data_IF_180845212151
#
_entry.id   IF_180845212151
#
_cell.length_a   1.000
_cell.length_b   1.000
_cell.length_c   1.000
_cell.angle_alpha   90.00
_cell.angle_beta   90.00
_cell.angle_gamma   90.00
#
_symmetry.space_group_name_H-M   'P 1'
#
loop_
_entity.id
_entity.type
_entity.pdbx_description
1 polymer ?
#
# COMPACT_ATOMS: atom_id res chain seq x y z
N UNK A 1 15.70 -63.81 -57.48
CA UNK A 1 15.75 -63.71 -55.82
C UNK A 1 16.16 -62.39 -55.14
N UNK A 2 15.50 -61.64 -55.42
CA UNK A 2 15.93 -59.85 -54.75
C UNK A 2 15.41 -58.88 -54.43
N UNK A 3 13.91 -59.44 -54.21
CA UNK A 3 12.76 -58.34 -53.72
C UNK A 3 12.63 -58.58 -52.37
N UNK A 4 12.77 -59.62 -51.89
CA UNK A 4 12.72 -59.49 -50.10
C UNK A 4 13.62 -59.10 -49.28
N UNK A 5 14.51 -59.12 -49.58
CA UNK A 5 15.59 -57.94 -48.56
C UNK A 5 15.72 -56.92 -48.92
N UNK A 6 15.02 -56.10 -49.91
CA UNK A 6 14.95 -54.61 -49.86
C UNK A 6 13.57 -53.81 -49.23
N UNK A 7 12.86 -54.88 -48.57
CA UNK A 7 11.53 -54.82 -48.32
C UNK A 7 11.82 -55.19 -46.47
N UNK A 8 12.90 -55.56 -46.58
CA UNK A 8 12.97 -56.01 -44.85
C UNK A 8 14.15 -54.76 -44.37
N UNK A 9 15.43 -54.53 -44.78
CA UNK A 9 15.34 -53.50 -44.90
C UNK A 9 14.68 -52.07 -44.52
N UNK A 10 13.85 -51.91 -45.92
CA UNK A 10 12.75 -50.41 -45.39
C UNK A 10 12.02 -50.79 -43.98
N UNK A 11 11.56 -51.46 -44.03
CA UNK A 11 10.56 -52.19 -42.36
C UNK A 11 11.83 -51.54 -41.34
N UNK A 12 13.20 -52.10 -41.04
CA UNK A 12 13.62 -51.79 -40.35
C UNK A 12 14.27 -51.01 -40.00
N UNK A 13 14.21 -49.86 -41.32
CA UNK A 13 14.75 -48.19 -41.01
C UNK A 13 13.36 -47.56 -40.77
N UNK A 14 12.29 -47.81 -41.22
CA UNK A 14 10.94 -47.21 -40.53
C UNK A 14 10.92 -47.23 -39.34
N UNK A 15 11.05 -48.43 -38.16
CA UNK A 15 11.09 -48.61 -36.65
C UNK A 15 12.11 -47.96 -36.08
N UNK A 16 13.05 -48.14 -36.78
CA UNK A 16 14.17 -47.17 -36.30
C UNK A 16 13.92 -45.76 -36.21
N UNK A 17 13.55 -45.28 -36.80
CA UNK A 17 12.83 -43.60 -37.32
C UNK A 17 11.93 -43.49 -36.10
N UNK A 18 10.47 -44.47 -36.29
CA UNK A 18 9.48 -44.60 -34.94
C UNK A 18 9.85 -44.25 -33.89
N UNK A 19 10.78 -45.05 -33.40
CA UNK A 19 11.50 -45.21 -31.61
C UNK A 19 12.36 -43.98 -31.61
N UNK A 20 13.24 -43.67 -32.46
CA UNK A 20 14.10 -42.20 -32.39
C UNK A 20 13.31 -41.13 -32.50
N UNK A 21 11.73 -41.27 -32.96
CA UNK A 21 10.66 -39.75 -33.02
C UNK A 21 9.84 -39.61 -31.83
N UNK A 22 9.96 -41.18 -31.22
CA UNK A 22 8.96 -41.25 -30.29
C UNK A 22 9.94 -40.67 -28.90
N UNK A 23 11.34 -41.17 -28.50
CA UNK A 23 12.11 -41.00 -28.09
C UNK A 23 12.31 -39.04 -28.04
N UNK A 24 12.53 -38.49 -29.22
CA UNK A 24 12.42 -37.16 -29.29
C UNK A 24 11.33 -36.35 -28.37
N UNK A 25 10.13 -36.92 -28.85
CA UNK A 25 8.77 -36.61 -28.47
C UNK A 25 8.67 -36.87 -26.95
N UNK A 26 9.26 -37.66 -26.35
CA UNK A 26 9.31 -38.13 -24.79
C UNK A 26 10.43 -37.17 -23.73
N UNK A 27 11.28 -36.52 -24.98
CA UNK A 27 12.39 -35.34 -24.59
C UNK A 27 11.94 -34.17 -24.32
N UNK A 28 10.96 -33.29 -25.90
CA UNK A 28 10.15 -32.49 -25.57
C UNK A 28 8.73 -32.13 -24.61
N UNK A 29 8.33 -33.10 -24.18
CA UNK A 29 7.42 -33.33 -23.20
C UNK A 29 8.79 -32.84 -21.98
N UNK A 30 9.10 -33.65 -21.92
CA UNK A 30 9.89 -33.63 -20.55
C UNK A 30 10.24 -32.23 -20.11
N UNK A 31 10.72 -31.34 -21.26
CA UNK A 31 11.15 -29.71 -21.33
C UNK A 31 10.19 -28.88 -21.15
N UNK A 32 9.42 -29.11 -21.63
CA UNK A 32 7.83 -28.30 -21.50
C UNK A 32 7.34 -28.38 -19.99
N UNK A 33 7.65 -29.18 -19.30
CA UNK A 33 7.64 -29.10 -18.03
C UNK A 33 7.98 -28.72 -17.02
N UNK A 34 9.69 -28.06 -17.43
CA UNK A 34 10.29 -27.67 -16.27
C UNK A 34 10.59 -25.89 -16.56
N UNK A 35 9.53 -25.33 -17.63
CA UNK A 35 9.82 -23.90 -17.82
C UNK A 35 8.15 -23.25 -17.77
N UNK A 36 7.85 -23.70 -16.56
CA UNK A 36 6.75 -22.25 -15.86
C UNK A 36 7.91 -21.62 -14.44
N UNK A 37 8.36 -20.67 -14.89
CA UNK A 37 7.42 -19.29 -13.98
C UNK A 37 7.78 -19.29 -12.67
N UNK A 38 8.54 -18.88 -12.06
CA UNK A 38 8.44 -18.73 -11.06
C UNK A 38 7.54 -17.04 -11.02
N UNK A 39 6.23 -17.39 -10.83
CA UNK A 39 4.65 -16.65 -10.40
C UNK A 39 4.04 -17.38 -9.18
N UNK A 40 4.56 -17.84 -8.05
CA UNK A 40 4.21 -17.98 -7.16
C UNK A 40 5.45 -17.86 -5.63
N UNK A 41 5.32 -16.35 -5.45
CA UNK A 41 5.23 -15.51 -4.77
C UNK A 41 3.92 -15.49 -3.39
N UNK A 42 2.61 -16.89 -3.54
CA UNK A 42 2.07 -17.14 -2.77
C UNK A 42 2.78 -17.47 -1.46
N UNK A 43 3.28 -16.57 -0.29
CA UNK A 43 4.13 -17.07 0.58
C UNK A 43 3.08 -18.30 1.38
N UNK A 44 3.93 -19.36 1.01
CA UNK A 44 2.94 -20.70 1.75
C UNK A 44 3.20 -20.56 3.28
N UNK A 45 2.28 -19.83 3.72
CA UNK A 45 1.91 -19.86 4.90
C UNK A 45 2.02 -21.43 5.88
N UNK A 46 2.88 -21.76 6.60
CA UNK A 46 3.30 -23.07 7.00
C UNK A 46 2.41 -22.96 8.34
N UNK A 47 1.80 -23.73 8.66
CA UNK A 47 0.75 -24.24 9.44
C UNK A 47 1.08 -23.66 10.99
N UNK A 48 2.39 -23.91 11.41
CA UNK A 48 3.70 -23.56 12.53
C UNK A 48 3.20 -21.93 11.96
N UNK A 49 3.68 -21.59 11.36
CA UNK A 49 3.50 -19.87 11.54
C UNK A 49 2.08 -19.54 11.55
N UNK A 50 1.35 -19.63 10.74
CA UNK A 50 -0.34 -18.76 11.53
C UNK A 50 -0.54 -19.28 13.01
N UNK A 51 0.05 -21.18 13.17
CA UNK A 51 -0.34 -21.03 14.84
C UNK A 51 0.61 -20.21 15.57
N UNK A 52 1.45 -19.81 15.20
CA UNK A 52 2.80 -18.78 16.31
C UNK A 52 1.50 -17.39 16.20
N UNK A 53 1.02 -16.88 14.88
CA UNK A 53 0.81 -15.48 14.69
C UNK A 53 -0.66 -15.61 15.55
N UNK A 54 -1.49 -16.28 15.66
CA UNK A 54 -2.85 -16.95 16.09
C UNK A 54 -2.39 -17.17 17.69
N UNK A 55 -1.54 -17.38 18.08
CA UNK A 55 -0.82 -17.75 19.56
C UNK A 55 -0.55 -16.76 20.01
N UNK A 56 -0.24 -15.71 19.72
CA UNK A 56 0.03 -14.38 20.20
C UNK A 56 -1.49 -13.40 20.70
N UNK A 57 -2.42 -13.65 19.18
CA UNK A 57 -3.54 -12.82 19.17
C UNK A 57 -4.48 -12.76 20.29
N UNK A 58 -4.21 -14.69 20.83
CA UNK A 58 -5.64 -15.07 21.72
C UNK A 58 -4.88 -15.09 22.89
N UNK A 59 -3.61 -14.63 23.44
CA UNK A 59 -3.23 -14.06 24.99
C UNK A 59 -3.71 -13.21 25.62
N UNK A 60 -4.32 -13.59 26.67
CA UNK A 60 -5.54 -12.76 27.27
C UNK A 60 -4.82 -11.92 27.67
N UNK A 61 -5.37 -10.45 27.43
CA UNK A 61 -4.89 -9.10 28.18
C UNK A 61 -3.54 -8.57 27.50
N UNK A 62 -2.91 -8.84 26.10
CA UNK A 62 -2.17 -8.87 25.85
C UNK A 62 -2.39 -7.33 24.38
N UNK A 63 -3.54 -7.82 24.24
CA UNK A 63 -3.98 -6.37 23.27
C UNK A 63 -4.86 -5.80 24.31
N UNK A 64 -5.26 -4.60 24.31
CA UNK A 64 -5.80 -3.80 25.20
C UNK A 64 -6.11 -2.72 24.25
N UNK A 65 -7.38 -2.66 24.89
CA UNK A 65 -8.83 -1.46 24.14
C UNK A 65 -8.05 0.13 24.32
N UNK A 66 -7.62 0.72 23.69
CA UNK A 66 -7.16 2.32 23.80
C UNK A 66 -8.64 2.93 24.94
N UNK A 67 -8.37 3.14 25.77
CA UNK A 67 -9.77 4.04 26.23
C UNK A 67 -10.30 5.65 25.55
N UNK A 68 -9.31 5.75 24.55
CA UNK A 68 -9.68 7.30 23.72
C UNK A 68 -9.12 6.89 22.27
N UNK A 69 -9.91 6.91 21.12
CA UNK A 69 -9.16 6.74 19.46
C UNK A 69 -8.28 8.39 19.45
N UNK A 70 -8.75 9.39 19.52
CA UNK A 70 -8.14 10.60 19.27
C UNK A 70 -7.74 11.04 20.87
N UNK A 71 -6.70 12.26 20.81
CA UNK A 71 -6.02 13.17 21.88
C UNK A 71 -7.19 13.92 22.13
N UNK A 72 -6.91 14.47 23.47
CA UNK A 72 -8.14 15.45 23.78
C UNK A 72 -7.56 16.78 22.81
N UNK A 73 -6.66 17.35 22.40
CA UNK A 73 -6.11 18.04 21.40
C UNK A 73 -6.51 17.79 20.10
N UNK A 74 -6.43 16.34 19.76
CA UNK A 74 -7.04 15.75 18.06
C UNK A 74 -8.42 16.28 18.25
N UNK A 75 -9.23 15.64 19.36
CA UNK A 75 -10.67 15.49 19.35
C UNK A 75 -11.09 17.23 19.14
N UNK A 76 -10.66 18.26 19.98
CA UNK A 76 -10.71 19.83 19.46
C UNK A 76 -10.90 19.74 17.94
N UNK A 77 -9.93 19.86 17.42
CA UNK A 77 -9.28 19.70 16.10
C UNK A 77 -10.71 19.04 15.07
N UNK A 78 -10.97 17.72 15.59
CA UNK A 78 -12.33 17.03 14.71
C UNK A 78 -13.57 17.71 14.89
N UNK A 79 -13.92 18.24 16.05
CA UNK A 79 -14.86 19.02 16.10
C UNK A 79 -14.32 20.36 15.25
N UNK A 80 -13.65 21.09 15.57
CA UNK A 80 -13.71 22.17 14.77
C UNK A 80 -13.65 21.93 12.96
N UNK A 81 -13.29 21.22 12.87
CA UNK A 81 -13.29 20.56 11.39
C UNK A 81 -14.61 19.87 11.16
N UNK A 82 -15.30 19.16 12.02
CA UNK A 82 -16.96 19.10 11.63
C UNK A 82 -17.91 20.11 11.84
N UNK A 83 -17.91 21.04 12.44
CA UNK A 83 -18.35 22.28 12.20
C UNK A 83 -17.81 23.45 11.21
N UNK A 84 -16.99 23.52 10.81
CA UNK A 84 -16.49 24.37 9.84
C UNK A 84 -16.92 23.21 8.27
N UNK A 85 -16.74 22.24 8.50
CA UNK A 85 -17.10 21.32 6.89
C UNK A 85 -18.04 20.19 6.93
N UNK A 86 -19.55 20.75 7.53
CA UNK A 86 -20.68 20.16 7.79
C UNK A 86 -20.96 19.00 5.93
N UNK A 87 -20.75 19.62 5.14
CA UNK A 87 -21.05 18.95 3.79
C UNK A 87 -19.82 17.96 3.23
N UNK A 88 -18.63 17.54 4.16
CA UNK A 88 -17.61 17.07 3.88
C UNK A 88 -17.43 16.11 5.28
N UNK A 89 -16.75 15.09 4.45
CA UNK A 89 -16.57 13.49 5.15
C UNK A 89 -14.91 13.90 5.48
N UNK A 90 -15.15 13.75 7.05
CA UNK A 90 -13.85 13.92 7.63
C UNK A 90 -13.07 12.55 8.34
N UNK A 91 -11.96 12.10 8.01
CA UNK A 91 -11.31 10.76 8.56
C UNK A 91 -10.32 11.08 9.47
N UNK A 92 -10.06 10.47 10.44
CA UNK A 92 -9.33 10.42 11.70
C UNK A 92 -8.21 9.36 11.24
N UNK A 93 -6.92 9.85 12.22
CA UNK A 93 -5.94 8.51 12.35
C UNK A 93 -5.55 8.13 11.07
N UNK A 94 -5.52 8.66 9.17
CA UNK A 94 -5.49 7.79 8.03
C UNK A 94 -4.17 7.35 7.88
N UNK A 95 -3.71 6.64 7.07
CA UNK A 95 -2.25 6.07 6.68
C UNK A 95 -1.81 7.10 5.78
N UNK A 96 -0.90 7.42 5.89
CA UNK A 96 -0.11 7.73 4.66
C UNK A 96 -0.31 7.20 3.22
N UNK A 97 -0.20 6.02 3.61
CA UNK A 97 -0.49 4.83 2.20
C UNK A 97 -1.96 4.80 1.34
N UNK A 98 -3.00 5.39 2.56
CA UNK A 98 -3.85 5.22 1.86
C UNK A 98 -4.18 6.70 0.87
N UNK A 99 -3.51 7.56 1.78
CA UNK A 99 -3.94 8.34 0.90
C UNK A 99 -2.99 9.18 -0.44
N UNK A 100 -1.62 8.85 0.00
CA UNK A 100 -0.74 9.05 -1.25
C UNK A 100 -0.41 7.45 -2.42
N UNK A 101 -0.32 7.54 -3.35
CA UNK A 101 -0.16 6.32 -4.14
C UNK A 101 1.90 6.78 -4.62
N UNK A 102 2.26 6.05 -4.71
CA UNK A 102 3.56 5.77 -5.30
C UNK A 102 3.74 5.85 -6.84
N UNK A 103 3.58 6.41 -7.66
CA UNK A 103 4.03 6.43 -8.96
C UNK A 103 4.82 5.01 -9.16
N UNK A 104 4.46 4.44 -10.40
CA UNK A 104 5.53 3.76 -11.12
C UNK A 104 6.63 4.14 -11.91
N UNK A 105 7.69 3.88 -11.66
CA UNK A 105 8.81 4.17 -11.76
C UNK A 105 9.70 3.45 -11.74
N UNK A 106 11.21 3.60 -11.70
CA UNK A 106 12.27 2.94 -12.08
C UNK A 106 12.86 1.53 -10.90
N UNK A 107 13.37 1.15 -10.94
CA UNK A 107 13.14 -0.53 -10.18
C UNK A 107 12.67 -0.62 -8.47
N UNK A 108 12.13 -2.21 -8.78
CA UNK A 108 11.06 -2.44 -7.65
C UNK A 108 11.77 -2.38 -6.43
N UNK A 109 12.94 -1.69 -6.01
CA UNK A 109 13.56 -1.95 -4.47
C UNK A 109 13.20 -0.13 -4.15
N UNK A 110 13.46 0.72 -4.81
CA UNK A 110 13.24 2.57 -4.45
C UNK A 110 11.61 2.04 -4.17
N UNK A 111 11.00 1.89 -5.07
CA UNK A 111 8.98 1.59 -4.76
C UNK A 111 8.75 1.35 -3.43
N UNK A 112 9.74 -0.17 -3.15
CA UNK A 112 9.59 -0.39 -1.47
C UNK A 112 9.97 0.28 -0.58
N UNK A 113 11.27 1.12 -0.85
CA UNK A 113 11.66 1.68 -0.02
C UNK A 113 10.80 2.84 -0.10
N UNK A 114 10.26 3.36 -0.89
CA UNK A 114 9.13 5.03 -0.82
C UNK A 114 8.14 4.36 -0.18
N UNK A 115 7.36 3.34 -0.32
CA UNK A 115 5.88 2.68 0.27
C UNK A 115 6.32 1.93 2.09
N UNK A 116 7.70 2.02 1.68
CA UNK A 116 7.86 1.88 3.70
C UNK A 116 7.88 2.79 4.42
N UNK A 117 7.96 3.51 3.38
CA UNK A 117 8.20 4.94 4.41
C UNK A 117 6.88 5.52 4.50
N UNK A 118 5.80 5.71 3.97
CA UNK A 118 4.33 6.11 3.83
C UNK A 118 3.31 5.33 4.69
N UNK A 119 3.81 4.09 4.78
CA UNK A 119 2.74 2.86 5.09
C UNK A 119 3.12 2.75 6.64
N UNK A 120 4.43 3.37 6.88
CA UNK A 120 4.00 3.26 8.93
C UNK A 120 3.54 4.78 9.38
N UNK A 121 3.43 5.69 8.44
CA UNK A 121 3.08 6.93 8.73
C UNK A 121 1.35 7.48 8.13
N UNK A 122 0.93 8.09 9.76
CA UNK A 122 -0.23 8.35 9.76
C UNK A 122 -0.67 10.05 9.66
N UNK A 123 -1.12 10.57 8.75
CA UNK A 123 -2.04 11.85 9.09
C UNK A 123 -3.05 12.33 10.26
N UNK A 124 -3.37 13.15 10.38
CA UNK A 124 -4.31 13.76 11.84
C UNK A 124 -5.44 13.68 10.88
N UNK A 125 -6.01 13.91 9.91
CA UNK A 125 -7.09 14.38 9.88
C UNK A 125 -7.05 14.54 7.85
N UNK A 126 -8.08 14.15 7.24
CA UNK A 126 -8.36 13.78 5.95
C UNK A 126 -10.02 14.38 5.86
N UNK A 127 -9.65 15.39 5.01
CA UNK A 127 -10.85 16.46 4.61
C UNK A 127 -11.52 15.96 3.34
N UNK A 128 -12.16 15.18 3.06
CA UNK A 128 -13.09 14.65 1.96
C UNK A 128 -14.51 15.41 1.37
N UNK A 129 -14.46 15.78 0.34
CA UNK A 129 -15.92 15.75 -0.67
C UNK A 129 -16.83 14.76 -0.54
N UNK A 130 -17.84 14.88 -0.88
CA UNK A 130 -18.78 14.29 -1.22
C UNK A 130 -18.42 12.68 -1.56
N UNK A 131 -18.19 13.00 -3.14
CA UNK A 131 -17.89 12.34 -3.85
C UNK A 131 -16.21 11.31 -3.76
N UNK A 132 -15.74 11.52 -2.33
CA UNK A 132 -14.64 10.93 -1.46
C UNK A 132 -13.19 11.36 -2.09
N UNK A 133 -13.18 12.31 -2.92
CA UNK A 133 -12.21 13.14 -2.70
C UNK A 133 -11.56 14.24 -2.12
N UNK A 134 -10.40 13.85 -1.71
CA UNK A 134 -9.25 14.71 -0.98
C UNK A 134 -9.30 15.95 -1.09
N UNK A 135 -9.93 17.14 -0.45
CA UNK A 135 -9.63 18.37 -0.60
C UNK A 135 -8.82 18.66 0.65
N UNK A 136 -8.56 18.28 1.55
CA UNK A 136 -7.38 18.62 2.45
C UNK A 136 -6.94 17.85 3.40
N UNK A 137 -5.53 17.64 4.15
CA UNK A 137 -4.86 17.06 4.90
C UNK A 137 -4.76 18.21 5.82
N UNK A 138 -5.58 17.67 7.36
CA UNK A 138 -5.02 18.77 8.40
C UNK A 138 -4.27 18.02 9.19
N UNK A 139 -3.04 17.98 10.18
CA UNK A 139 -2.63 17.66 11.27
C UNK A 139 -3.03 18.65 12.38
N UNK A 140 -3.17 17.87 13.48
CA UNK A 140 -3.09 18.37 14.96
C UNK A 140 -1.41 18.45 15.72
N UNK A 141 -0.94 19.77 15.48
CA UNK A 141 0.54 19.83 16.31
C UNK A 141 0.55 20.42 17.15
N UNK A 142 1.02 20.29 18.86
CA UNK A 142 1.06 20.93 19.74
C UNK A 142 2.62 21.11 19.24
N UNK A 143 2.84 22.70 19.77
CA UNK A 143 3.90 23.39 19.92
C UNK A 143 4.37 22.69 21.17
N UNK A 144 5.77 22.58 21.06
CA UNK A 144 7.00 22.16 21.98
C UNK A 144 6.97 20.71 22.42
N UNK A 145 6.73 19.46 22.55
CA UNK A 145 7.79 18.50 23.22
C UNK A 145 9.00 18.08 22.14
N UNK A 146 9.56 17.96 23.01
CA UNK A 146 11.36 17.46 22.63
C UNK A 146 11.08 16.19 21.80
N UNK A 147 11.09 16.97 20.42
CA UNK A 147 10.96 16.21 18.81
C UNK A 147 12.11 15.11 19.01
N UNK A 148 12.03 13.63 19.01
CA UNK A 148 13.36 13.32 19.09
C UNK A 148 13.62 13.31 17.40
N UNK A 149 15.28 13.54 17.02
CA UNK A 149 15.68 13.53 16.12
C UNK A 149 15.57 12.95 14.77
N UNK A 150 14.52 11.40 14.97
CA UNK A 150 14.02 10.99 14.53
C UNK A 150 12.94 11.08 13.93
N UNK A 151 12.14 11.50 14.67
CA UNK A 151 10.78 12.26 14.37
C UNK A 151 10.44 13.28 13.99
N UNK A 152 11.40 14.34 13.79
CA UNK A 152 11.38 15.62 13.45
C UNK A 152 12.07 14.77 11.63
N UNK A 153 12.73 14.07 11.70
CA UNK A 153 13.35 13.84 9.93
C UNK A 153 11.88 12.82 9.44
N UNK A 154 10.78 12.37 10.45
CA UNK A 154 10.18 11.57 9.44
C UNK A 154 8.60 12.76 8.94
N UNK A 155 8.52 13.78 10.15
CA UNK A 155 7.92 14.77 9.41
C UNK A 155 8.10 15.40 8.56
N UNK A 156 9.73 15.49 8.37
CA UNK A 156 10.11 16.36 6.93
C UNK A 156 9.86 15.73 5.90
N UNK A 157 10.20 14.15 5.87
CA UNK A 157 9.71 13.50 4.84
C UNK A 157 8.43 13.30 4.36
N UNK A 158 7.23 13.15 5.19
CA UNK A 158 5.96 13.11 5.61
C UNK A 158 5.64 15.00 4.49
N UNK A 159 6.17 15.96 5.18
CA UNK A 159 5.44 17.24 4.64
C UNK A 159 5.79 17.27 3.15
N UNK A 160 7.03 16.49 3.01
CA UNK A 160 7.69 16.74 0.94
C UNK A 160 7.01 15.59 0.28
N UNK A 161 6.39 14.63 0.72
CA UNK A 161 5.63 13.69 0.06
C UNK A 161 4.55 14.01 0.08
N UNK A 162 3.66 15.15 0.55
CA UNK A 162 2.36 15.46 0.81
C UNK A 162 2.28 17.11 -0.23
N UNK A 163 3.82 17.48 -0.20
CA UNK A 163 3.89 18.61 -1.72
C UNK A 163 4.25 18.24 -2.47
N UNK A 164 4.83 17.27 -2.77
CA UNK A 164 5.67 16.24 -4.11
C UNK A 164 3.88 15.99 -4.59
N UNK A 165 3.33 15.72 -3.87
CA UNK A 165 1.86 15.08 -4.35
C UNK A 165 0.75 15.92 -4.46
N UNK A 166 1.18 17.30 -4.72
CA UNK A 166 0.56 18.98 -4.88
C UNK A 166 -0.95 18.66 -3.54
N UNK A 167 -0.99 17.94 -2.52
CA UNK A 167 -2.22 17.80 -1.60
C UNK A 167 -2.06 19.15 -0.96
N UNK A 168 -3.00 19.76 -0.78
CA UNK A 168 -3.21 20.66 0.57
C UNK A 168 -3.30 20.77 1.56
N UNK A 169 -1.90 20.17 2.15
CA UNK A 169 -1.68 20.00 4.05
C UNK A 169 -1.44 21.97 4.97
N UNK A 170 -2.50 21.44 5.88
CA UNK A 170 -2.60 22.30 7.17
C UNK A 170 -2.04 21.48 8.21
N UNK A 171 -1.15 22.79 9.12
CA UNK A 171 -0.93 22.70 10.31
C UNK A 171 -1.87 23.24 10.86
N UNK A 172 -2.74 22.97 12.25
CA UNK A 172 -3.57 23.44 13.18
C UNK A 172 -2.90 23.27 14.50
N UNK A 173 -2.56 24.68 15.29
CA UNK A 173 -1.78 23.86 16.43
C UNK A 173 -2.96 24.06 17.49
N UNK A 174 -3.59 22.94 18.74
CA UNK A 174 -4.32 22.93 19.45
C UNK A 174 -4.57 24.44 20.57
N UNK A 175 -3.30 24.95 21.21
CA UNK A 175 -3.39 25.84 21.57
C UNK A 175 -3.73 27.65 20.92
N UNK A 176 -3.58 27.78 19.55
CA UNK A 176 -4.00 28.69 18.97
C UNK A 176 -4.98 28.34 17.76
N UNK A 177 -6.56 27.86 18.34
CA UNK A 177 -7.56 27.18 17.37
C UNK A 177 -7.50 28.34 16.08
N UNK A 178 -7.74 27.96 14.64
CA UNK A 178 -8.19 29.10 13.90
C UNK A 178 -9.21 29.41 13.90
N UNK A 179 -9.84 30.22 13.16
CA UNK A 179 -11.65 30.49 13.43
C UNK A 179 -11.86 29.77 12.24
N UNK A 180 -13.06 29.40 12.75
CA UNK A 180 -13.89 28.00 11.46
C UNK A 180 -13.56 29.19 10.16
N UNK A 181 -13.97 30.30 9.86
CA UNK A 181 -13.79 31.18 8.33
C UNK A 181 -12.00 31.29 7.98
N UNK A 182 -11.35 31.41 8.61
CA UNK A 182 -10.21 31.07 8.58
C UNK A 182 -9.68 29.73 7.96
N UNK A 183 -10.04 28.99 8.79
CA UNK A 183 -9.69 27.29 8.02
C UNK A 183 -10.51 27.08 6.89
N UNK A 184 -11.78 27.28 6.49
CA UNK A 184 -12.80 27.39 5.36
C UNK A 184 -11.94 28.30 4.26
N UNK A 185 -11.39 29.25 4.14
CA UNK A 185 -10.89 30.02 3.75
C UNK A 185 -9.47 29.59 3.20
N UNK A 186 -8.93 28.47 3.88
CA UNK A 186 -7.01 27.89 4.15
C UNK A 186 -7.92 26.94 3.46
N UNK A 187 -8.82 26.12 3.63
CA UNK A 187 -9.09 24.67 3.29
C UNK A 187 -9.68 25.11 1.39
N UNK A 188 -10.58 25.38 1.31
CA UNK A 188 -11.45 25.81 0.02
C UNK A 188 -11.22 26.65 -0.69
N UNK A 189 -10.03 28.02 -0.39
CA UNK A 189 -10.01 28.77 -1.11
C UNK A 189 -10.50 30.20 -1.05
N UNK A 190 -10.23 31.05 -1.10
CA UNK A 190 -11.61 32.21 -1.36
C UNK A 190 -12.40 32.72 -2.12
N UNK A 191 -12.94 31.72 -2.99
CA UNK A 191 -13.81 31.37 -3.89
C UNK A 191 -15.27 30.33 -3.73
N UNK A 192 -14.83 30.01 -2.32
CA UNK A 192 -15.86 28.71 -1.52
C UNK A 192 -16.72 29.88 -0.36
N UNK A 193 -16.89 31.12 -0.40
CA UNK A 193 -17.64 31.73 0.77
C UNK A 193 -18.70 32.06 0.28
N UNK A 194 -18.73 31.55 -1.37
CA UNK A 194 -20.90 31.81 -2.00
C UNK A 194 -21.38 30.50 -2.23
N UNK A 195 -21.18 29.77 -1.09
CA UNK A 195 -22.37 28.45 -1.09
C UNK A 195 -22.27 27.57 -0.14
#
# INVERSE_FOLDING_TARGET
MTSGMLFALAIGTLIVFVLVGLMRRSRSAKQLDQSGGDTQTAAQWTEGETTRLLSSAEVPGLYLLRPRFLSKAENVVYLLLKAAFPRHEIFARVRLADVLQVKIGPQGMERLRAFRKIANQHVGFVVCDRDMTIVAIVDAKEPEQVQNPRDQKLEIIKQRCLQAAQVKYICVYPPTLPRYRELRAQILGPAAELV
#
